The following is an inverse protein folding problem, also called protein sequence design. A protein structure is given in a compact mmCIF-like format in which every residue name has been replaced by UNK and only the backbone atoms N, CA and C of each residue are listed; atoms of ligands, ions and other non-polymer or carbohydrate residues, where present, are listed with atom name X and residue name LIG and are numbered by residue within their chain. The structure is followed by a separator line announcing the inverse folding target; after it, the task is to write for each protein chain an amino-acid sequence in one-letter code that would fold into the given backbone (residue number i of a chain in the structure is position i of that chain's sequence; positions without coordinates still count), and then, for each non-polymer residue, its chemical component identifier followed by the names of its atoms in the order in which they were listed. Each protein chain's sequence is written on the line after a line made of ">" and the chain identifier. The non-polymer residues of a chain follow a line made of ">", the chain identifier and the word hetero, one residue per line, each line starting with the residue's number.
data_IF_339515720791
#
_entry.id   IF_339515720791
#
_cell.length_a   1.000
_cell.length_b   1.000
_cell.length_c   1.000
_cell.angle_alpha   90.00
_cell.angle_beta   90.00
_cell.angle_gamma   90.00
#
_symmetry.space_group_name_H-M   'P 1'
#
loop_
_entity.id
_entity.type
_entity.pdbx_description
1 polymer ?
#
# COMPACT_ATOMS: atom_id res chain seq x y z
N UNK A 1 17.87 -1.83 -12.11
CA UNK A 1 18.66 -0.49 -11.30
C UNK A 1 16.95 0.18 -10.93
N UNK A 2 16.40 0.77 -9.69
CA UNK A 2 15.43 1.51 -9.19
C UNK A 2 15.74 2.78 -9.55
N UNK A 3 16.02 3.50 -11.00
CA UNK A 3 15.89 4.95 -10.86
C UNK A 3 15.55 5.79 -9.91
N UNK A 4 17.17 6.33 -9.08
CA UNK A 4 16.52 7.61 -8.47
C UNK A 4 15.60 8.59 -8.99
N UNK A 5 15.64 9.54 -8.53
CA UNK A 5 14.35 10.78 -8.66
C UNK A 5 15.15 11.35 -10.11
N UNK A 6 14.04 10.96 -11.40
CA UNK A 6 14.27 11.75 -12.07
C UNK A 6 13.48 13.23 -12.30
N UNK A 7 14.79 14.62 -12.29
CA UNK A 7 13.99 15.65 -12.75
C UNK A 7 12.62 16.07 -13.62
N UNK A 8 13.47 15.21 -14.91
CA UNK A 8 12.40 14.71 -16.09
C UNK A 8 11.11 14.53 -15.75
N UNK A 9 10.77 13.15 -15.00
CA UNK A 9 9.55 12.96 -14.26
C UNK A 9 9.34 13.42 -13.20
N UNK A 10 9.63 14.57 -12.64
CA UNK A 10 8.96 15.94 -11.84
C UNK A 10 8.63 16.66 -12.68
N UNK A 11 9.10 17.21 -13.79
CA UNK A 11 8.62 18.30 -14.33
C UNK A 11 7.31 17.58 -15.69
N UNK A 12 7.47 16.35 -16.09
CA UNK A 12 6.02 16.00 -16.14
C UNK A 12 5.03 15.24 -15.45
N UNK A 13 5.61 15.29 -14.19
CA UNK A 13 4.00 15.64 -12.95
C UNK A 13 3.39 16.57 -13.37
N UNK A 14 4.56 17.68 -12.96
CA UNK A 14 3.94 19.28 -13.14
C UNK A 14 2.86 19.36 -14.16
N UNK A 15 2.97 19.24 -15.40
CA UNK A 15 2.46 19.36 -16.86
C UNK A 15 1.52 18.23 -16.48
N UNK A 16 1.39 17.25 -16.04
CA UNK A 16 0.25 16.31 -15.84
C UNK A 16 -0.63 16.44 -14.77
N UNK A 17 -0.37 17.77 -14.19
CA UNK A 17 -1.20 18.38 -13.49
C UNK A 17 -2.71 19.37 -14.18
N UNK A 18 -1.90 19.91 -15.53
CA UNK A 18 -2.55 20.93 -16.22
C UNK A 18 -3.62 19.74 -17.47
N UNK A 19 -2.48 18.93 -17.86
CA UNK A 19 -3.41 17.74 -18.63
C UNK A 19 -4.56 17.22 -18.17
N UNK A 20 -5.00 16.26 -19.11
CA UNK A 20 -6.27 15.48 -18.50
C UNK A 20 -6.33 14.51 -17.45
N UNK A 21 -6.86 15.01 -16.49
CA UNK A 21 -6.64 14.38 -14.94
C UNK A 21 -6.58 12.43 -15.25
N UNK A 22 -7.09 11.91 -16.36
CA UNK A 22 -6.82 11.00 -16.68
C UNK A 22 -5.48 10.41 -16.40
N UNK A 23 -4.74 11.33 -17.22
CA UNK A 23 -2.97 10.72 -17.12
C UNK A 23 -2.53 10.68 -15.45
N UNK A 24 -2.74 12.28 -15.34
CA UNK A 24 -2.37 11.92 -13.36
C UNK A 24 -2.98 10.35 -13.17
N UNK A 25 -3.76 10.04 -13.02
CA UNK A 25 -4.93 8.99 -12.52
C UNK A 25 -4.02 7.81 -13.05
N UNK A 26 -3.66 7.70 -14.21
CA UNK A 26 -2.12 6.82 -14.87
C UNK A 26 -1.08 6.50 -14.14
N UNK A 27 -1.03 7.93 -14.06
CA UNK A 27 0.50 7.74 -13.77
C UNK A 27 0.61 7.40 -12.14
N UNK A 28 -0.38 7.91 -11.24
CA UNK A 28 -0.23 7.46 -9.90
C UNK A 28 -0.76 5.78 -9.81
N UNK A 29 -1.61 5.28 -10.79
CA UNK A 29 -1.95 4.02 -10.66
C UNK A 29 -0.71 2.81 -10.94
N UNK A 30 0.10 3.24 -12.05
CA UNK A 30 1.38 2.30 -12.58
C UNK A 30 2.21 2.43 -11.71
N UNK A 31 2.61 3.91 -11.12
CA UNK A 31 3.48 4.11 -9.64
C UNK A 31 3.24 2.91 -9.17
N UNK A 32 1.80 2.89 -7.85
CA UNK A 32 1.53 2.24 -6.90
C UNK A 32 1.61 0.61 -7.53
N UNK A 33 1.20 0.52 -8.20
CA UNK A 33 1.26 -1.18 -8.93
C UNK A 33 2.86 -1.61 -8.83
N UNK A 34 3.70 -0.57 -9.62
CA UNK A 34 5.16 -0.87 -9.50
C UNK A 34 5.55 -0.98 -8.23
N UNK A 35 5.32 -0.53 -7.28
CA UNK A 35 5.56 -0.29 -6.06
C UNK A 35 5.47 -1.28 -5.13
N UNK A 36 3.73 -1.37 -5.29
CA UNK A 36 3.43 -2.60 -4.30
C UNK A 36 3.86 -4.33 -5.05
N UNK A 37 4.57 -4.18 -6.43
CA UNK A 37 4.74 -5.52 -6.87
C UNK A 37 5.47 -6.57 -5.97
N UNK A 38 6.73 -6.49 -5.20
CA UNK A 38 7.04 -7.06 -4.45
C UNK A 38 6.53 -7.42 -3.38
N UNK A 39 5.35 -6.60 -3.36
CA UNK A 39 4.93 -7.26 -2.04
C UNK A 39 4.03 -8.39 -1.97
N UNK A 40 3.51 -8.11 -3.56
CA UNK A 40 2.30 -9.20 -4.37
C UNK A 40 2.98 -10.65 -4.22
N UNK A 41 4.62 -10.67 -4.45
CA UNK A 41 5.25 -11.86 -4.50
C UNK A 41 5.86 -12.52 -3.27
N UNK A 42 6.23 -11.57 -2.31
CA UNK A 42 6.42 -11.50 -1.00
C UNK A 42 5.44 -12.61 -0.27
N UNK A 43 4.22 -11.99 -0.27
CA UNK A 43 2.77 -12.53 0.28
C UNK A 43 1.85 -13.27 -0.26
N UNK A 44 2.25 -14.11 -1.53
CA UNK A 44 1.41 -15.08 -2.41
C UNK A 44 1.01 -16.23 -1.25
N UNK A 45 -0.64 -16.94 -1.53
CA UNK A 45 -0.92 -17.76 -0.68
C UNK A 45 -0.18 -18.73 -0.22
N UNK A 46 0.81 -19.48 -1.37
CA UNK A 46 1.93 -20.09 -0.98
C UNK A 46 2.89 -19.81 -0.64
N UNK A 47 3.15 -18.38 -0.07
CA UNK A 47 4.24 -18.15 0.77
C UNK A 47 3.95 -18.47 2.49
N UNK A 48 4.83 -18.93 3.12
CA UNK A 48 4.80 -19.30 4.79
C UNK A 48 4.52 -17.72 5.58
N UNK A 49 5.12 -16.91 5.03
CA UNK A 49 4.52 -15.50 5.41
C UNK A 49 3.43 -14.57 5.00
N UNK A 50 2.77 -15.43 4.61
CA UNK A 50 1.80 -15.02 4.05
C UNK A 50 0.34 -15.17 4.89
N UNK A 51 0.77 -16.26 6.27
CA UNK A 51 -0.19 -16.17 6.80
C UNK A 51 -0.11 -15.60 8.24
N UNK A 52 -1.41 -15.07 8.80
CA UNK A 52 -1.97 -14.82 9.72
C UNK A 52 -1.04 -14.71 11.04
N UNK A 53 -0.31 -15.49 11.46
CA UNK A 53 0.58 -15.72 12.58
C UNK A 53 1.67 -14.64 12.39
N UNK A 54 2.01 -14.54 10.91
CA UNK A 54 3.09 -13.30 10.62
C UNK A 54 2.35 -12.18 9.84
N UNK A 55 1.05 -11.19 10.73
CA UNK A 55 0.10 -10.82 9.57
C UNK A 55 1.52 -9.18 10.29
N UNK A 56 2.26 -9.51 11.24
CA UNK A 56 3.05 -7.90 11.96
C UNK A 56 4.33 -8.37 10.39
N UNK A 57 4.75 -8.83 9.59
CA UNK A 57 5.33 -8.65 8.61
C UNK A 57 4.71 -7.60 6.95
N UNK A 58 3.92 -8.20 7.32
CA UNK A 58 2.74 -7.14 6.61
C UNK A 58 2.86 -5.96 6.75
N UNK A 59 2.82 -5.51 8.06
CA UNK A 59 2.71 -4.27 8.28
C UNK A 59 3.57 -3.85 8.30
N UNK A 60 5.25 -4.39 9.15
CA UNK A 60 6.54 -3.75 9.14
C UNK A 60 6.91 -3.53 7.87
N UNK A 61 6.78 -4.56 6.75
CA UNK A 61 6.54 -4.25 5.41
C UNK A 61 6.18 -3.02 4.86
N UNK A 62 5.25 -2.53 5.18
CA UNK A 62 4.85 -1.20 4.42
C UNK A 62 5.30 0.06 5.23
N UNK A 63 5.47 0.10 6.32
CA UNK A 63 5.61 0.93 7.25
C UNK A 63 7.10 1.28 6.45
N UNK A 64 8.32 0.08 6.38
CA UNK A 64 8.89 0.54 5.94
C UNK A 64 8.67 0.75 4.40
N UNK A 65 8.27 0.58 3.16
CA UNK A 65 7.65 1.10 2.09
C UNK A 65 7.85 2.60 2.35
N UNK A 66 7.03 3.04 3.29
CA UNK A 66 6.48 4.40 3.28
C UNK A 66 7.56 5.25 3.29
N UNK A 67 8.45 5.05 4.69
CA UNK A 67 9.79 5.73 4.68
C UNK A 67 10.20 5.99 3.31
N UNK A 68 11.19 4.44 2.86
CA UNK A 68 11.77 4.91 1.72
C UNK A 68 11.20 5.68 0.38
N UNK A 69 10.05 5.09 0.44
CA UNK A 69 8.89 6.05 -0.55
C UNK A 69 9.43 7.92 -0.08
N UNK A 70 9.07 8.25 0.73
CA UNK A 70 9.16 9.89 1.48
C UNK A 70 11.04 10.17 1.12
N UNK A 71 11.76 9.32 1.05
CA UNK A 71 13.02 9.33 1.06
C UNK A 71 14.04 9.63 -0.91
N UNK A 72 12.82 8.79 -1.06
CA UNK A 72 13.05 8.61 -2.26
C UNK A 72 12.87 9.34 -3.51
N UNK A 73 11.35 9.72 -2.92
CA UNK A 73 10.39 9.99 -3.92
C UNK A 73 9.67 11.03 -3.98
N UNK A 74 9.46 11.25 -2.19
CA UNK A 74 9.10 12.28 -1.49
C UNK A 74 8.79 14.07 -2.14
N UNK A 75 9.86 14.00 -2.86
CA UNK A 75 9.99 15.52 -3.75
C UNK A 75 9.68 15.21 -4.92
N UNK A 76 9.53 14.05 -5.68
CA UNK A 76 9.02 13.85 -6.93
C UNK A 76 7.65 13.98 -7.57
N UNK A 77 6.58 13.53 -6.99
CA UNK A 77 5.32 13.99 -7.20
C UNK A 77 4.91 15.32 -6.47
N UNK A 78 3.53 15.65 -6.81
CA UNK A 78 3.10 17.30 -6.35
C UNK A 78 2.62 16.70 -5.04
N UNK A 79 2.42 17.50 -3.83
CA UNK A 79 2.03 17.07 -2.93
C UNK A 79 0.61 16.35 -2.48
N UNK A 80 -0.17 17.60 -3.17
CA UNK A 80 -1.68 16.94 -3.52
C UNK A 80 -2.13 15.84 -4.28
N UNK A 81 -1.21 14.86 -4.83
CA UNK A 81 -1.36 13.50 -5.24
C UNK A 81 -1.62 12.53 -4.05
N UNK A 82 -1.22 13.02 -2.98
CA UNK A 82 -1.33 11.89 -1.86
C UNK A 82 -0.89 11.20 -2.14
N UNK A 83 0.43 10.87 -2.50
CA UNK A 83 1.06 9.01 -3.21
C UNK A 83 1.46 8.44 -1.86
N UNK A 84 1.67 8.65 -0.52
CA UNK A 84 2.22 7.59 0.37
C UNK A 84 0.95 7.59 0.88
N UNK A 85 -0.39 8.29 1.15
CA UNK A 85 -1.36 7.76 1.69
C UNK A 85 -2.57 7.00 0.37
N UNK A 86 -2.22 6.81 -0.80
CA UNK A 86 -2.82 6.25 -1.83
C UNK A 86 -1.91 4.94 -1.59
N UNK A 87 -0.41 4.62 -1.51
CA UNK A 87 -0.11 3.18 -1.82
C UNK A 87 -0.33 3.04 -0.10
N UNK A 88 -0.20 3.25 0.78
CA UNK A 88 -1.15 2.67 2.09
C UNK A 88 -2.15 1.80 2.02
N UNK A 89 -3.53 2.92 1.57
CA UNK A 89 -5.12 2.76 0.89
C UNK A 89 -4.94 1.43 -0.16
N UNK A 90 -4.17 1.18 -1.38
CA UNK A 90 -4.30 0.20 -2.36
C UNK A 90 -3.30 -1.18 -1.32
N UNK A 91 -2.99 -1.21 -0.75
CA UNK A 91 -1.72 -1.96 0.22
C UNK A 91 -2.72 -2.33 1.10
N UNK A 92 -3.69 -1.91 1.94
CA UNK A 92 -4.69 -2.51 2.39
C UNK A 92 -5.97 -3.23 1.94
N UNK A 93 -6.06 -2.97 0.57
CA UNK A 93 -7.01 -3.37 -0.37
C UNK A 93 -6.58 -4.52 -0.77
N UNK A 94 -5.38 -4.66 -0.73
CA UNK A 94 -5.01 -5.88 -1.14
C UNK A 94 -4.87 -7.23 -0.54
N UNK A 95 -4.41 -6.42 0.53
CA UNK A 95 -4.15 -7.17 1.82
C UNK A 95 -5.48 -7.79 2.52
N UNK A 96 -6.86 -7.02 2.88
CA UNK A 96 -7.90 -7.08 2.81
C UNK A 96 -7.89 -8.82 1.69
N UNK A 97 -8.11 -8.42 0.41
CA UNK A 97 -8.30 -9.44 -0.51
C UNK A 97 -7.82 -10.68 -0.47
N UNK A 98 -5.87 -10.75 -0.19
CA UNK A 98 -5.35 -11.54 0.20
C UNK A 98 -5.55 -12.33 1.05
N UNK A 99 -5.84 -11.76 2.50
CA UNK A 99 -5.75 -12.62 3.69
C UNK A 99 -7.11 -13.32 3.87
N UNK A 100 -8.26 -12.95 3.22
CA UNK A 100 -9.70 -13.31 3.16
C UNK A 100 -9.37 -14.81 2.11
N UNK A 101 -8.74 -14.38 1.00
CA UNK A 101 -8.88 -15.74 0.51
C UNK A 101 -8.00 -16.78 1.54
N UNK A 102 -6.71 -16.27 2.03
CA UNK A 102 -5.89 -17.39 2.39
C UNK A 102 -6.61 -18.05 3.87
N UNK A 103 -7.57 -17.44 4.34
CA UNK A 103 -8.26 -17.28 5.51
C UNK A 103 -9.51 -18.57 5.04
N UNK A 104 -9.89 -18.31 3.70
CA UNK A 104 -11.21 -19.34 3.41
C UNK A 104 -10.28 -20.88 3.08
N UNK A 105 -9.20 -20.94 2.27
CA UNK A 105 -8.25 -21.71 1.82
C UNK A 105 -7.94 -22.78 3.35
N UNK A 106 -7.35 -21.89 4.46
CA UNK A 106 -6.80 -22.94 5.86
C UNK A 106 -7.88 -22.24 6.94
N UNK A 107 -9.41 -22.52 6.48
CA UNK A 107 -9.96 -22.00 7.72
C UNK A 107 -10.27 -22.86 8.85
N UNK A 108 -9.80 -24.64 8.65
CA UNK A 108 -9.34 -25.39 9.94
C UNK A 108 -8.82 -24.88 11.01
N UNK A 109 -7.54 -24.51 10.29
CA UNK A 109 -6.26 -24.00 11.02
C UNK A 109 -6.21 -22.62 11.96
N UNK A 110 -7.51 -21.68 11.66
CA UNK A 110 -7.74 -20.50 12.75
C UNK A 110 -8.70 -20.87 13.83
N UNK A 111 -7.78 -20.61 15.04
CA UNK A 111 -7.78 -20.75 16.49
C UNK A 111 -8.17 -19.54 16.79
N UNK A 112 -9.04 -19.34 17.51
CA UNK A 112 -9.35 -17.81 18.39
C UNK A 112 -8.25 -17.11 18.63
N UNK A 113 -7.29 -17.74 19.77
CA UNK A 113 -6.00 -17.44 19.49
C UNK A 113 -5.35 -16.31 18.47
N UNK A 114 -5.19 -16.90 17.34
CA UNK A 114 -4.52 -16.40 16.21
C UNK A 114 -5.51 -15.69 15.57
N UNK A 115 -6.54 -15.46 16.01
CA UNK A 115 -7.30 -13.98 15.37
C UNK A 115 -7.68 -13.43 16.43
N UNK A 116 -7.49 -13.08 17.30
CA UNK A 116 -7.34 -12.19 18.68
C UNK A 116 -6.35 -11.36 18.26
N UNK A 117 -5.44 -12.15 17.81
CA UNK A 117 -3.49 -11.80 17.62
C UNK A 117 -3.62 -10.79 16.40
N UNK A 118 -4.36 -11.82 15.06
CA UNK A 118 -4.21 -10.86 14.10
C UNK A 118 -5.10 -9.79 14.71
N UNK A 119 -6.09 -9.26 15.20
CA UNK A 119 -7.10 -8.42 15.20
C UNK A 119 -6.43 -7.33 16.08
N UNK A 120 -6.06 -7.63 16.69
CA UNK A 120 -4.78 -6.90 17.86
C UNK A 120 -3.86 -6.20 16.92
N UNK A 121 -3.00 -6.94 16.39
CA UNK A 121 -2.22 -6.47 15.33
C UNK A 121 -2.58 -5.14 13.53
N UNK A 122 -3.92 -5.67 13.48
CA UNK A 122 -4.10 -4.84 12.57
C UNK A 122 -4.88 -3.72 13.26
N UNK A 123 -5.73 -3.61 14.57
CA UNK A 123 -6.37 -2.70 14.82
C UNK A 123 -5.12 -1.17 15.33
N UNK A 124 -3.86 -1.97 15.55
CA UNK A 124 -2.92 -1.21 16.48
C UNK A 124 -2.36 -0.23 14.84
N UNK A 125 -2.50 -0.86 13.75
CA UNK A 125 -1.63 -0.72 12.27
C UNK A 125 -2.80 0.51 11.66
N UNK A 126 -4.32 -0.26 12.11
CA UNK A 126 -4.93 0.85 11.36
C UNK A 126 -5.33 2.28 12.34
N UNK A 127 -4.97 2.47 13.46
CA UNK A 127 -4.49 3.11 14.10
C UNK A 127 -3.42 4.06 14.39
N UNK A 128 -2.11 3.54 13.44
CA UNK A 128 -0.97 4.31 13.08
C UNK A 128 -1.33 4.64 11.86
N UNK A 129 -1.81 4.54 11.05
CA UNK A 129 -2.26 4.88 9.54
C UNK A 129 -3.25 6.30 10.00
N UNK A 130 -4.81 6.15 10.77
CA UNK A 130 -5.22 6.92 11.08
C UNK A 130 -4.22 8.00 11.93
N UNK A 131 -3.56 8.47 12.35
CA UNK A 131 -2.52 9.29 13.13
C UNK A 131 -2.41 9.83 12.07
N UNK A 132 -1.69 9.29 10.79
CA UNK A 132 -0.54 9.61 9.87
C UNK A 132 -1.16 10.11 8.95
N UNK A 133 -2.40 9.61 8.38
CA UNK A 133 -2.86 10.17 7.21
C UNK A 133 -4.51 10.81 6.88
N UNK A 134 -5.04 11.60 6.28
CA UNK A 134 -6.18 12.60 5.89
C UNK A 134 -7.34 11.59 5.90
N UNK A 135 -7.29 10.56 5.04
CA UNK A 135 -8.10 9.91 4.48
C UNK A 135 -8.77 9.87 3.03
N UNK A 136 -8.51 11.75 2.74
CA UNK A 136 -9.31 12.39 1.20
C UNK A 136 -8.83 11.11 0.50
N UNK A 137 -7.50 9.98 0.26
CA UNK A 137 -7.89 9.38 -1.07
C UNK A 137 -8.75 8.21 -0.69
N UNK A 138 -9.41 7.67 -0.05
CA UNK A 138 -10.83 6.96 0.29
C UNK A 138 -12.03 7.13 -0.22
N UNK A 139 -11.83 8.54 -1.02
CA UNK A 139 -13.51 8.57 -1.56
C UNK A 139 -13.42 8.75 -3.41
N UNK A 140 -11.65 8.94 -3.56
CA UNK A 140 -11.61 8.79 -4.77
C UNK A 140 -11.90 7.89 -6.37
N UNK A 141 -12.41 7.00 -5.57
CA UNK A 141 -12.86 5.74 -6.18
C UNK A 141 -14.07 5.36 -6.24
N UNK A 142 -15.06 6.74 -6.13
CA UNK A 142 -16.32 6.10 -5.71
C UNK A 142 -17.01 7.81 -6.79
N UNK A 143 -16.30 7.90 -7.44
CA UNK A 143 -17.05 9.24 -8.77
C UNK A 143 -16.73 8.59 -9.71
#
# INVERSE_FOLDING_TARGET
>A
RPGGPSNVLRDACQVANILDPRIKQEIIKKFIKQHLSEYLVLFQENQDVAWLDKIDRRYAWIKRQLVDYEEKYGRMFPREWYMAERIAVEFCHITRTELAKIMRTRAKEIEVKLLLFAIQRTTNFEGFLAKRFSGCTLTDGTL
#
